data_IF_034722715533
#
_entry.id   IF_034722715533
#
_cell.length_a   1.000
_cell.length_b   1.000
_cell.length_c   1.000
_cell.angle_alpha   90.00
_cell.angle_beta   90.00
_cell.angle_gamma   90.00
#
_symmetry.space_group_name_H-M   'P 1'
#
loop_
_entity.id
_entity.type
_entity.pdbx_description
1 polymer ?
#
# COMPACT_ATOMS: atom_id res chain seq x y z
N UNK A 1 -38.85 18.35 53.99
CA UNK A 1 -39.06 18.77 53.48
C UNK A 1 -37.39 18.17 51.86
N UNK A 2 -37.81 17.38 51.25
CA UNK A 2 -36.50 17.26 50.08
C UNK A 2 -36.86 18.17 48.94
N UNK A 3 -36.46 18.29 47.86
CA UNK A 3 -35.67 17.40 47.31
C UNK A 3 -34.08 17.94 46.14
N UNK A 4 -33.41 17.14 45.75
CA UNK A 4 -32.45 17.11 44.99
C UNK A 4 -32.32 18.10 43.77
N UNK A 5 -31.11 18.34 44.34
CA UNK A 5 -30.30 19.37 42.91
C UNK A 5 -28.71 18.24 43.36
N UNK A 6 -28.80 17.48 43.28
CA UNK A 6 -27.19 16.93 43.30
C UNK A 6 -26.67 15.78 41.91
N UNK A 7 -27.73 16.08 41.23
CA UNK A 7 -26.92 14.94 40.06
C UNK A 7 -27.33 15.74 38.29
N UNK A 8 -27.24 16.43 38.15
CA UNK A 8 -27.53 17.01 36.72
C UNK A 8 -26.08 17.44 36.00
N UNK A 9 -24.85 17.12 36.31
CA UNK A 9 -23.97 17.51 35.47
C UNK A 9 -22.41 16.75 35.27
N UNK A 10 -23.28 14.85 35.57
CA UNK A 10 -22.35 13.93 35.38
C UNK A 10 -22.88 13.21 34.13
N UNK A 11 -23.05 13.85 32.78
CA UNK A 11 -23.67 12.87 32.08
C UNK A 11 -22.97 13.51 30.36
N UNK A 12 -21.81 14.02 30.79
CA UNK A 12 -21.58 14.64 29.15
C UNK A 12 -19.18 14.41 29.57
N UNK A 13 -19.39 12.87 29.56
CA UNK A 13 -18.38 11.90 29.28
C UNK A 13 -18.43 11.08 28.38
N UNK A 14 -17.67 11.12 27.67
CA UNK A 14 -17.68 10.26 26.08
C UNK A 14 -18.79 10.79 24.80
N UNK A 15 -18.71 11.64 23.92
CA UNK A 15 -18.26 11.24 22.74
C UNK A 15 -16.62 12.36 22.33
N UNK A 16 -16.13 12.01 22.63
CA UNK A 16 -14.72 12.58 21.99
C UNK A 16 -14.67 11.70 20.60
N UNK A 17 -15.52 12.26 20.07
CA UNK A 17 -15.09 11.25 18.29
C UNK A 17 -13.91 11.74 17.71
N UNK A 18 -13.37 10.77 17.93
CA UNK A 18 -11.90 10.93 17.47
C UNK A 18 -11.91 10.25 15.83
N UNK A 19 -12.46 11.22 15.08
CA UNK A 19 -12.59 11.21 13.63
C UNK A 19 -10.99 11.91 13.71
N UNK A 20 -10.37 10.80 12.87
CA UNK A 20 -8.86 11.10 12.84
C UNK A 20 -8.13 12.24 11.54
N UNK A 21 -8.66 13.43 12.90
CA UNK A 21 -8.36 14.75 11.50
C UNK A 21 -7.42 14.28 9.82
N UNK A 22 -8.07 14.55 9.48
CA UNK A 22 -7.96 14.12 7.90
C UNK A 22 -6.02 14.48 7.69
N UNK A 23 -4.78 13.58 7.58
CA UNK A 23 -4.15 13.91 7.62
C UNK A 23 -3.41 15.03 5.99
N UNK A 24 -2.90 16.16 6.78
CA UNK A 24 -2.68 17.44 6.18
C UNK A 24 -2.46 17.17 4.44
N UNK A 25 -1.44 16.12 4.61
CA UNK A 25 -0.68 16.07 3.45
C UNK A 25 -1.51 15.17 2.31
N UNK A 26 -2.50 14.61 3.31
CA UNK A 26 -3.86 13.90 2.15
C UNK A 26 -4.94 14.49 1.81
N UNK A 27 -4.48 15.30 0.08
CA UNK A 27 -5.14 16.03 -0.46
C UNK A 27 -5.31 15.29 -1.69
N UNK A 28 -5.67 14.18 -1.61
CA UNK A 28 -6.23 13.36 -2.42
C UNK A 28 -8.21 12.81 -2.25
N UNK A 29 -9.01 12.95 -3.61
CA UNK A 29 -10.28 12.39 -3.26
C UNK A 29 -10.72 11.32 -3.11
N UNK A 30 -10.03 10.48 -1.97
CA UNK A 30 -9.82 8.99 -1.98
C UNK A 30 -11.73 8.45 -1.24
N UNK A 31 -11.94 7.54 -2.47
CA UNK A 31 -13.35 7.20 -2.41
C UNK A 31 -13.52 5.62 -1.46
N UNK A 32 -12.00 5.07 -0.77
CA UNK A 32 -11.83 4.34 -0.54
C UNK A 32 -12.19 4.16 1.53
N UNK A 33 -12.13 2.84 1.84
CA UNK A 33 -12.11 2.62 3.11
C UNK A 33 -10.96 3.26 4.00
N UNK A 34 -11.06 3.79 5.28
CA UNK A 34 -9.75 3.98 6.06
C UNK A 34 -8.87 2.94 6.62
N UNK A 35 -9.23 1.97 6.07
CA UNK A 35 -7.83 0.93 6.10
C UNK A 35 -6.80 1.01 4.55
N UNK A 36 -6.81 2.70 3.79
CA UNK A 36 -5.86 2.59 2.92
C UNK A 36 -5.56 3.98 3.58
N UNK A 37 -4.01 4.46 3.08
CA UNK A 37 -3.59 5.52 2.90
C UNK A 37 -4.48 6.72 2.21
N UNK A 38 -4.98 7.60 3.18
CA UNK A 38 -5.59 8.89 2.67
C UNK A 38 -6.75 7.95 2.04
N UNK A 39 -7.35 7.41 2.22
CA UNK A 39 -8.62 6.75 1.94
C UNK A 39 -8.69 6.62 0.52
N UNK A 40 -7.77 5.94 -0.08
CA UNK A 40 -7.24 5.87 -1.61
C UNK A 40 -6.71 4.39 -1.79
N UNK A 41 -7.42 3.06 -1.99
CA UNK A 41 -7.06 2.14 -2.51
C UNK A 41 -5.95 1.93 -3.52
N UNK A 42 -5.79 3.02 -4.31
CA UNK A 42 -4.44 3.18 -4.87
C UNK A 42 -3.30 3.34 -3.90
N UNK A 43 -3.23 3.81 -3.36
CA UNK A 43 -2.26 4.44 -2.23
C UNK A 43 -1.74 3.07 -1.25
N UNK A 44 -2.57 1.90 -1.31
CA UNK A 44 -1.86 0.87 -0.20
C UNK A 44 -2.67 0.64 0.87
N UNK A 45 -2.40 0.12 1.60
CA UNK A 45 -2.65 0.08 3.18
C UNK A 45 -2.21 1.11 4.32
N UNK A 46 -3.47 1.73 4.87
CA UNK A 46 -2.87 2.86 5.81
C UNK A 46 -1.38 1.73 6.70
N UNK A 47 -1.93 0.64 7.37
CA UNK A 47 -0.92 -0.12 8.18
C UNK A 47 -0.12 -0.66 7.51
N UNK A 48 1.21 -0.74 7.02
CA UNK A 48 1.90 -2.23 6.81
C UNK A 48 1.54 -3.22 7.64
N UNK A 49 1.51 -4.97 6.68
CA UNK A 49 2.02 -5.88 7.71
C UNK A 49 2.99 -5.69 7.91
N UNK A 50 3.16 -6.29 9.28
CA UNK A 50 4.52 -6.42 10.43
C UNK A 50 5.20 -7.31 9.89
N UNK A 51 4.50 -8.79 9.67
CA UNK A 51 5.50 -9.85 8.89
C UNK A 51 6.06 -9.71 7.70
N UNK A 52 5.37 -8.52 6.89
CA UNK A 52 6.51 -8.13 5.97
C UNK A 52 7.11 -7.16 5.70
N UNK A 53 7.59 -6.61 7.23
CA UNK A 53 8.51 -5.53 6.87
C UNK A 53 10.07 -5.59 6.55
N UNK A 54 10.14 -7.12 6.62
CA UNK A 54 11.72 -7.44 6.53
C UNK A 54 11.45 -6.80 4.88
N UNK A 55 10.98 -7.35 4.09
CA UNK A 55 10.82 -7.46 2.76
C UNK A 55 10.40 -5.90 2.23
N UNK A 56 10.21 -4.86 3.14
CA UNK A 56 9.68 -3.36 2.59
C UNK A 56 10.85 -2.61 3.33
N UNK A 57 12.26 -3.60 3.52
CA UNK A 57 13.21 -2.25 3.62
C UNK A 57 13.92 -1.34 2.74
N UNK A 58 13.71 -0.04 3.15
CA UNK A 58 13.95 1.09 2.39
C UNK A 58 12.57 1.15 1.40
N UNK A 59 11.42 0.97 1.68
CA UNK A 59 10.57 0.96 0.61
C UNK A 59 9.75 2.72 1.31
N UNK A 60 9.85 3.14 0.61
CA UNK A 60 9.55 4.76 0.53
C UNK A 60 8.24 4.83 -0.55
N UNK A 61 7.13 4.79 0.14
CA UNK A 61 5.88 4.25 -0.65
C UNK A 61 5.57 5.21 -1.79
N UNK A 62 5.74 6.73 -1.74
CA UNK A 62 5.16 7.61 -2.45
C UNK A 62 7.05 8.09 -2.90
N UNK A 63 8.05 7.57 -2.80
CA UNK A 63 9.58 7.87 -3.29
C UNK A 63 9.81 9.59 -2.83
N UNK A 64 9.44 10.39 -1.42
CA UNK A 64 9.11 11.43 -1.22
C UNK A 64 8.18 12.71 -2.22
N UNK A 65 7.29 12.01 -2.77
CA UNK A 65 6.35 12.69 -3.25
C UNK A 65 4.81 13.04 -1.79
N UNK A 66 4.18 14.14 -2.46
CA UNK A 66 2.96 14.02 -2.06
C UNK A 66 1.79 12.86 -2.65
N UNK A 67 0.77 12.62 -1.60
CA UNK A 67 0.12 11.61 -2.67
C UNK A 67 -0.51 11.83 -4.09
N UNK A 68 -0.86 13.40 -4.23
CA UNK A 68 -1.68 13.69 -5.33
C UNK A 68 -0.42 13.95 -6.53
N UNK A 69 0.72 13.97 -6.48
CA UNK A 69 1.59 14.06 -7.47
C UNK A 69 2.07 12.94 -7.79
N UNK A 70 2.01 12.07 -6.78
CA UNK A 70 2.06 10.48 -7.23
C UNK A 70 1.03 9.94 -8.14
N UNK A 71 0.03 9.98 -7.80
CA UNK A 71 -1.16 9.42 -8.23
C UNK A 71 -1.06 10.18 -10.02
N UNK A 72 -0.97 11.46 -9.91
CA UNK A 72 -0.80 11.86 -10.97
C UNK A 72 0.23 11.61 -11.89
N UNK A 73 0.80 11.07 -11.67
CA UNK A 73 2.26 10.36 -12.38
C UNK A 73 1.93 9.15 -12.81
N UNK A 74 1.21 8.25 -12.21
CA UNK A 74 1.41 6.98 -11.99
C UNK A 74 0.52 6.43 -12.11
N UNK A 75 -0.78 7.32 -11.90
CA UNK A 75 -2.24 6.13 -12.52
C UNK A 75 -2.82 7.57 -13.62
N UNK A 76 -3.86 7.11 -14.10
CA UNK A 76 -4.71 7.48 -15.16
C UNK A 76 -6.22 6.26 -15.07
N UNK A 77 -7.46 7.52 -14.86
CA UNK A 77 -8.50 7.04 -15.67
C UNK A 77 -9.00 6.19 -14.20
N UNK A 78 -8.42 6.24 -12.78
CA UNK A 78 -8.55 5.40 -11.73
C UNK A 78 -7.62 4.17 -11.39
N UNK A 79 -7.13 3.87 -12.43
CA UNK A 79 -6.01 2.34 -12.26
C UNK A 79 -4.23 2.98 -12.70
N UNK A 80 -3.80 1.83 -12.68
CA UNK A 80 -2.49 2.18 -12.37
C UNK A 80 -1.85 2.34 -13.99
N UNK A 81 -0.90 2.95 -14.33
CA UNK A 81 0.02 3.07 -15.93
C UNK A 81 1.32 2.24 -15.84
N UNK A 82 0.90 0.68 -16.34
CA UNK A 82 2.14 0.45 -16.64
C UNK A 82 3.38 0.37 -17.12
N UNK A 83 4.22 0.68 -17.05
CA UNK A 83 5.44 0.25 -18.03
C UNK A 83 4.96 -0.38 -19.19
N UNK A 84 5.49 0.01 -20.42
CA UNK A 84 5.67 -1.21 -21.66
C UNK A 84 6.25 -2.33 -21.47
N UNK A 85 6.55 -3.45 -22.18
CA UNK A 85 7.20 -4.53 -22.28
C UNK A 85 7.14 -5.38 -21.38
N UNK A 86 6.06 -5.44 -20.24
CA UNK A 86 6.06 -6.66 -19.28
C UNK A 86 6.73 -5.84 -18.41
N UNK A 87 6.86 -4.63 -18.28
CA UNK A 87 8.32 -4.28 -17.03
C UNK A 87 9.74 -4.74 -17.17
N UNK A 88 9.92 -5.54 -18.31
CA UNK A 88 11.05 -5.52 -18.83
C UNK A 88 12.04 -4.61 -18.85
N UNK A 89 13.28 -4.55 -18.21
CA UNK A 89 14.52 -3.63 -18.52
C UNK A 89 14.77 -2.93 -20.28
N UNK A 90 14.48 -2.35 -21.21
CA UNK A 90 14.75 -2.00 -22.72
C UNK A 90 16.54 -1.73 -22.72
N UNK A 91 17.17 -2.44 -23.85
CA UNK A 91 18.13 -2.47 -24.18
C UNK A 91 18.49 -0.91 -25.53
N UNK A 92 19.36 -0.60 -25.55
CA UNK A 92 19.79 0.56 -26.71
C UNK A 92 18.85 0.87 -27.79
N UNK A 93 18.23 0.07 -27.79
CA UNK A 93 17.26 0.21 -29.29
C UNK A 93 15.13 -0.35 -28.81
N UNK A 94 15.53 0.16 -27.24
CA UNK A 94 14.03 -0.41 -26.77
C UNK A 94 13.27 -1.79 -27.21
N UNK A 95 14.07 -2.62 -27.28
CA UNK A 95 13.81 -3.90 -26.66
C UNK A 95 13.83 -4.64 -25.73
N UNK A 96 13.08 -5.27 -25.12
CA UNK A 96 13.08 -5.81 -23.96
C UNK A 96 13.80 -6.70 -23.29
N UNK A 97 14.93 -6.63 -22.67
CA UNK A 97 15.73 -7.17 -22.11
C UNK A 97 15.32 -8.63 -21.26
N UNK A 98 14.75 -9.72 -21.72
CA UNK A 98 14.04 -10.78 -21.20
C UNK A 98 15.07 -12.09 -21.84
N UNK A 99 14.88 -13.16 -21.13
CA UNK A 99 15.55 -14.81 -21.23
C UNK A 99 14.45 -15.64 -20.82
N UNK A 100 14.83 -16.84 -21.17
CA UNK A 100 13.97 -18.09 -20.77
C UNK A 100 14.65 -18.59 -19.69
N UNK A 101 14.15 -18.81 -19.07
CA UNK A 101 14.79 -19.72 -17.90
C UNK A 101 13.95 -21.09 -17.46
N UNK A 102 14.42 -21.96 -17.63
CA UNK A 102 13.38 -23.02 -16.64
C UNK A 102 14.03 -23.54 -15.28
N UNK A 103 12.73 -23.35 -14.23
CA UNK A 103 13.34 -23.21 -12.93
C UNK A 103 13.10 -24.92 -12.80
N UNK A 104 14.21 -24.75 -11.48
CA UNK A 104 14.37 -26.10 -11.36
C UNK A 104 13.30 -26.72 -10.45
N UNK A 105 13.27 -27.85 -9.79
CA UNK A 105 12.47 -28.09 -9.00
C UNK A 105 13.25 -28.02 -7.31
N UNK A 106 12.16 -27.63 -6.55
CA UNK A 106 12.29 -27.06 -5.27
C UNK A 106 13.17 -25.40 -5.89
N UNK A 107 13.16 -24.61 -6.72
CA UNK A 107 13.06 -22.98 -6.40
C UNK A 107 12.26 -22.54 -6.01
N UNK A 108 12.48 -21.67 -4.75
CA UNK A 108 11.17 -20.65 -4.25
C UNK A 108 11.16 -19.53 -4.76
N UNK A 109 9.66 -19.61 -5.30
CA UNK A 109 9.52 -18.09 -5.44
C UNK A 109 8.45 -17.33 -4.64
N UNK A 110 8.22 -16.10 -5.06
CA UNK A 110 7.40 -15.14 -4.02
C UNK A 110 6.01 -14.28 -4.90
N UNK A 111 4.71 -13.58 -5.25
CA UNK A 111 4.23 -13.08 -5.94
C UNK A 111 3.39 -12.13 -4.41
N UNK A 112 3.15 -10.84 -4.54
CA UNK A 112 2.23 -9.97 -3.91
C UNK A 112 1.13 -9.76 -5.21
N UNK A 113 -0.04 -10.28 -5.05
CA UNK A 113 -1.17 -10.18 -5.86
C UNK A 113 -1.81 -11.75 -5.80
N UNK A 114 -3.12 -11.02 -6.16
CA UNK A 114 -4.01 -12.77 -6.75
C UNK A 114 -3.61 -13.96 -7.21
N UNK A 115 -3.22 -15.06 -7.44
CA UNK A 115 -3.27 -16.01 -7.86
C UNK A 115 -3.02 -16.05 -9.77
N UNK A 116 -3.99 -15.35 -10.41
CA UNK A 116 -4.53 -15.24 -11.63
C UNK A 116 -3.26 -14.48 -12.40
N UNK A 117 -2.44 -13.62 -11.90
CA UNK A 117 -1.90 -13.43 -12.28
C UNK A 117 -0.02 -13.83 -12.97
N UNK A 118 0.93 -13.49 -13.74
CA UNK A 118 1.82 -14.49 -14.06
C UNK A 118 2.73 -13.49 -14.05
N UNK A 119 3.09 -12.86 -12.84
CA UNK A 119 4.86 -12.24 -12.44
C UNK A 119 4.53 -12.99 -11.22
N UNK A 120 5.61 -13.87 -10.78
CA UNK A 120 6.66 -14.00 -9.60
C UNK A 120 8.51 -13.20 -9.21
N UNK A 121 8.43 -13.18 -8.33
CA UNK A 121 9.89 -12.67 -8.10
C UNK A 121 10.42 -13.98 -7.16
N UNK A 122 11.85 -13.81 -7.52
CA UNK A 122 12.61 -15.00 -6.91
C UNK A 122 12.92 -14.37 -5.56
N UNK A 123 13.21 -15.34 -4.32
CA UNK A 123 13.19 -15.76 -3.36
C UNK A 123 14.73 -15.56 -3.16
N UNK A 124 15.55 -14.50 -2.81
CA UNK A 124 17.06 -14.57 -2.28
C UNK A 124 17.69 -15.99 -1.58
N UNK A 125 18.72 -17.10 -2.27
CA UNK A 125 19.47 -18.02 -0.98
C UNK A 125 19.51 -17.69 0.17
N UNK A 126 19.26 -16.45 0.69
CA UNK A 126 19.38 -16.50 2.14
C UNK A 126 18.14 -16.54 3.09
N UNK A 127 16.95 -17.07 2.53
CA UNK A 127 15.58 -16.93 2.93
C UNK A 127 15.25 -18.82 3.21
N UNK A 128 16.70 -19.46 2.49
CA UNK A 128 16.47 -20.78 2.86
C UNK A 128 16.64 -22.18 3.61
N UNK A 129 17.55 -20.97 5.06
CA UNK A 129 17.60 -21.86 6.21
C UNK A 129 17.04 -21.16 7.34
N UNK A 130 16.10 -20.88 7.40
CA UNK A 130 14.99 -20.67 8.42
C UNK A 130 14.06 -21.39 8.75
#
# INVERSE_FOLDING_TARGET
MRPLVKYLCILIAFIASSEAEPDPSCNVRGTGSSQFLCNDERLGPANLPEELLHLLDNYSRLGGEDPVTFLSRWSSGGDWVYPGANGFLLDSTGAAMAKFLTLKVGTLVDRIGAENGMQIRFLPLADRDN
#
